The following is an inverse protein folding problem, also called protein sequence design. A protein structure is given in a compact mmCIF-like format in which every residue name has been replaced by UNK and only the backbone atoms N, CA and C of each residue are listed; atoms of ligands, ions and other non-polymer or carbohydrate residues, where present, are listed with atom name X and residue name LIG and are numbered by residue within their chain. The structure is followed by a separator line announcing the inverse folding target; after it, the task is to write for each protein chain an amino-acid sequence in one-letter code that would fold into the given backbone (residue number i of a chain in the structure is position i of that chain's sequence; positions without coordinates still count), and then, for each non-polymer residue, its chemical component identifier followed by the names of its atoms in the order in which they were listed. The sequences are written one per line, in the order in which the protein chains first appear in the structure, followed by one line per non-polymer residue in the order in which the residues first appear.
data_IF_382164125125
#
_entry.id   IF_382164125125
#
_cell.length_a   1.000
_cell.length_b   1.000
_cell.length_c   1.000
_cell.angle_alpha   90.00
_cell.angle_beta   90.00
_cell.angle_gamma   90.00
#
_symmetry.space_group_name_H-M   'P 1'
#
loop_
_entity.id
_entity.type
_entity.pdbx_description
1 polymer ?
#
# COMPACT_ATOMS: atom_id res chain seq x y z
N UNK A 1 11.51 11.95 -3.14
CA UNK A 1 9.84 11.44 -3.33
C UNK A 1 9.02 11.80 -2.65
N UNK A 2 7.78 12.12 -3.41
CA UNK A 2 6.30 12.45 -3.14
C UNK A 2 5.14 11.87 -3.36
N UNK A 3 4.35 11.28 -2.73
CA UNK A 3 2.85 10.75 -3.16
C UNK A 3 2.24 10.95 -3.76
N UNK A 4 1.90 11.75 -5.67
CA UNK A 4 1.09 12.50 -6.10
C UNK A 4 -0.62 11.59 -6.49
N UNK A 5 -0.75 10.52 -6.34
CA UNK A 5 -2.07 9.60 -6.69
C UNK A 5 -1.47 8.52 -5.87
N UNK A 6 -3.01 7.76 -5.53
CA UNK A 6 -3.37 6.57 -4.53
C UNK A 6 -4.30 6.09 -5.81
N UNK A 7 -3.98 4.77 -5.70
CA UNK A 7 -4.79 3.97 -6.81
C UNK A 7 -5.40 2.66 -5.78
N UNK A 8 -6.58 3.16 -4.95
CA UNK A 8 -7.47 1.96 -4.57
C UNK A 8 -7.63 0.65 -4.81
N UNK A 9 -7.12 -0.54 -3.84
CA UNK A 9 -7.31 -1.47 -4.73
C UNK A 9 -9.24 -2.05 -5.36
N UNK A 10 -8.89 -2.34 -6.07
CA UNK A 10 -10.23 -3.01 -7.05
C UNK A 10 -10.27 -4.46 -7.68
N UNK A 11 -11.24 -4.68 -8.16
CA UNK A 11 -11.50 -5.80 -9.55
C UNK A 11 -10.99 -4.77 -10.46
N UNK A 12 -10.43 -6.07 -11.24
CA UNK A 12 -10.27 -5.73 -13.11
C UNK A 12 -11.08 -6.93 -13.73
N UNK A 13 -11.81 -6.19 -15.11
CA UNK A 13 -12.52 -7.30 -15.35
C UNK A 13 -11.63 -7.52 -16.90
N UNK A 14 -11.53 -8.99 -16.87
CA UNK A 14 -11.07 -9.35 -18.17
C UNK A 14 -11.33 -10.76 -19.31
N UNK A 15 -11.51 -10.36 -20.71
CA UNK A 15 -12.42 -11.72 -21.25
C UNK A 15 -11.27 -12.13 -21.89
N UNK A 16 -11.59 -13.67 -21.51
CA UNK A 16 -10.62 -14.19 -21.46
C UNK A 16 -11.56 -14.99 -23.24
N UNK A 17 -11.18 -15.77 -24.12
CA UNK A 17 -11.36 -16.51 -25.53
C UNK A 17 -12.25 -17.57 -24.94
N UNK A 18 -12.00 -18.73 -23.67
CA UNK A 18 -12.59 -19.99 -23.62
C UNK A 18 -13.60 -19.41 -22.36
N UNK A 19 -13.23 -18.41 -21.35
CA UNK A 19 -13.66 -18.74 -20.07
C UNK A 19 -15.17 -18.13 -20.16
N UNK A 20 -15.12 -16.34 -21.06
CA UNK A 20 -15.87 -15.61 -20.90
C UNK A 20 -15.37 -14.12 -20.28
N UNK A 21 -16.19 -13.78 -19.15
CA UNK A 21 -15.65 -12.48 -18.60
C UNK A 21 -14.67 -13.14 -17.09
N UNK A 22 -13.61 -12.46 -16.28
CA UNK A 22 -12.93 -13.66 -15.58
C UNK A 22 -12.51 -12.02 -14.80
N UNK A 23 -13.07 -11.90 -13.25
CA UNK A 23 -12.37 -10.76 -12.59
C UNK A 23 -10.78 -11.01 -11.64
N UNK A 24 -10.02 -10.22 -12.00
CA UNK A 24 -8.75 -9.99 -11.29
C UNK A 24 -8.51 -8.82 -9.92
N UNK A 25 -7.62 -9.38 -9.39
CA UNK A 25 -8.10 -8.27 -7.99
C UNK A 25 -6.03 -7.55 -8.34
N UNK A 26 -6.78 -6.64 -8.18
CA UNK A 26 -5.63 -5.63 -8.21
C UNK A 26 -5.45 -4.73 -6.75
N UNK A 27 -4.45 -4.77 -6.11
CA UNK A 27 -3.82 -4.45 -4.96
C UNK A 27 -3.39 -2.53 -5.09
N UNK A 28 -3.88 -2.60 -3.87
CA UNK A 28 -3.51 -1.00 -3.95
C UNK A 28 -1.96 -0.43 -4.30
N UNK A 29 -2.08 0.43 -5.38
CA UNK A 29 -0.93 1.09 -5.80
C UNK A 29 -0.48 2.62 -5.32
N UNK A 30 0.88 2.78 -5.14
CA UNK A 30 0.77 4.43 -4.88
C UNK A 30 1.83 4.97 -5.97
N UNK A 31 1.58 5.84 -6.42
CA UNK A 31 2.29 7.34 -7.39
C UNK A 31 3.45 7.86 -6.56
N UNK A 32 4.89 7.40 -7.28
CA UNK A 32 5.69 8.37 -6.30
C UNK A 32 6.11 9.04 -7.52
N UNK A 33 6.68 10.38 -7.28
CA UNK A 33 7.44 11.72 -8.11
C UNK A 33 8.94 11.62 -7.48
N UNK A 34 9.42 11.66 -8.29
CA UNK A 34 11.04 11.51 -7.72
C UNK A 34 11.14 13.52 -8.22
N UNK A 35 11.84 13.85 -6.96
CA UNK A 35 11.65 15.74 -6.82
C UNK A 35 12.79 15.88 -7.46
N UNK A 36 13.85 14.99 -7.95
CA UNK A 36 14.99 15.59 -8.46
C UNK A 36 15.12 15.28 -9.96
N UNK A 37 14.65 14.77 -10.76
CA UNK A 37 14.01 13.99 -11.75
C UNK A 37 13.12 14.08 -12.91
N UNK A 38 12.14 13.96 -11.77
CA UNK A 38 10.24 14.59 -12.05
C UNK A 38 9.95 12.68 -12.43
N UNK A 39 10.45 11.62 -12.51
CA UNK A 39 9.89 10.73 -12.98
C UNK A 39 9.21 9.78 -11.86
N UNK A 40 7.71 9.29 -12.62
CA UNK A 40 6.86 8.62 -11.82
C UNK A 40 6.59 7.24 -11.99
N UNK A 41 7.04 6.70 -10.88
CA UNK A 41 6.65 5.28 -10.38
C UNK A 41 5.46 5.08 -9.62
N UNK A 42 5.19 3.82 -10.37
CA UNK A 42 4.02 2.98 -9.23
C UNK A 42 4.41 1.65 -8.94
N UNK A 43 3.94 1.80 -7.71
CA UNK A 43 4.78 0.37 -6.48
C UNK A 43 3.28 -0.04 -5.69
N UNK A 44 3.16 -1.04 -5.46
CA UNK A 44 2.45 -1.69 -4.19
C UNK A 44 2.56 -1.01 -3.03
N UNK A 45 1.78 -0.55 -2.51
CA UNK A 45 2.09 0.13 -1.00
C UNK A 45 2.83 -0.84 0.24
N UNK A 46 1.96 -2.39 -0.35
CA UNK A 46 3.11 -3.28 0.46
C UNK A 46 4.44 -3.38 0.30
N UNK A 47 4.79 -3.44 -0.94
CA UNK A 47 6.53 -2.63 -1.58
C UNK A 47 6.79 -1.45 -0.72
N UNK A 48 6.36 -0.68 -0.80
CA UNK A 48 7.12 0.78 -0.47
C UNK A 48 6.85 0.68 1.22
N UNK A 49 6.09 -0.19 1.87
CA UNK A 49 6.23 -0.11 3.41
C UNK A 49 7.35 -1.30 3.77
N UNK A 50 7.36 -2.28 3.00
CA UNK A 50 8.39 -3.43 3.33
C UNK A 50 9.94 -2.42 2.90
N UNK A 51 10.42 -1.89 2.20
CA UNK A 51 11.42 -1.23 2.05
C UNK A 51 11.44 -0.02 1.45
N UNK A 52 12.75 0.93 1.19
CA UNK A 52 13.02 1.71 0.51
C UNK A 52 13.13 1.71 -1.01
N UNK A 53 12.61 2.25 -1.78
CA UNK A 53 12.43 2.26 -3.39
C UNK A 53 14.00 3.02 -3.89
N UNK A 54 14.67 2.93 -4.74
CA UNK A 54 15.66 4.19 -5.52
C UNK A 54 15.02 4.18 -6.93
N UNK A 55 14.75 6.06 -7.19
CA UNK A 55 14.83 6.10 -8.26
C UNK A 55 16.08 5.54 -9.25
N UNK A 56 16.06 5.43 -10.70
CA UNK A 56 16.82 5.56 -11.36
C UNK A 56 18.01 6.36 -11.80
N UNK A 57 17.86 7.60 -11.36
CA UNK A 57 18.54 8.69 -10.94
C UNK A 57 19.34 8.70 -9.48
N UNK A 58 19.05 7.44 -8.82
CA UNK A 58 20.04 7.50 -7.49
C UNK A 58 19.27 8.06 -6.39
N UNK A 59 18.19 8.87 -6.18
CA UNK A 59 17.60 9.25 -5.16
C UNK A 59 16.69 8.14 -4.61
N UNK A 60 17.06 7.74 -3.18
CA UNK A 60 15.73 6.80 -2.66
C UNK A 60 14.42 7.67 -2.28
N UNK A 61 13.32 7.17 -2.14
CA UNK A 61 12.30 7.19 -1.27
C UNK A 61 12.99 7.64 0.01
N UNK A 62 12.19 8.72 0.69
CA UNK A 62 12.65 9.39 1.85
C UNK A 62 11.65 8.42 2.59
N UNK A 63 12.21 8.04 4.25
CA UNK A 63 11.50 7.43 5.52
C UNK A 63 10.15 8.19 5.72
N UNK A 64 10.18 9.18 5.29
CA UNK A 64 9.13 9.81 6.22
C UNK A 64 7.88 9.59 5.05
N UNK A 65 7.73 9.45 3.65
CA UNK A 65 6.44 8.24 2.71
C UNK A 65 6.58 7.30 3.39
N UNK A 66 7.51 6.13 3.81
CA UNK A 66 7.39 5.11 4.11
C UNK A 66 6.30 4.83 5.50
N UNK A 67 6.93 5.78 6.55
CA UNK A 67 6.21 5.69 8.04
C UNK A 67 4.57 6.52 7.72
N UNK A 68 5.02 7.44 6.93
CA UNK A 68 3.01 7.98 6.70
C UNK A 68 2.21 6.77 5.75
N UNK A 69 2.69 6.00 4.83
CA UNK A 69 1.66 4.40 4.94
C UNK A 69 2.15 3.65 5.36
N UNK A 70 2.83 3.46 6.96
CA UNK A 70 2.79 2.45 7.67
C UNK A 70 1.76 3.12 9.06
N UNK A 71 1.51 4.30 8.85
CA UNK A 71 0.51 5.11 9.91
C UNK A 71 -1.06 4.95 9.83
N UNK A 72 -0.46 4.82 7.95
CA UNK A 72 -2.43 4.57 7.05
C UNK A 72 -2.36 3.43 7.42
N UNK A 73 -1.64 2.45 7.58
CA UNK A 73 -2.23 1.13 7.39
C UNK A 73 -2.69 0.51 8.92
N UNK A 74 -1.50 1.04 9.70
CA UNK A 74 -1.88 0.72 11.02
C UNK A 74 -3.57 1.85 11.75
N UNK A 75 -3.81 2.78 11.14
CA UNK A 75 -5.17 3.03 10.92
C UNK A 75 -6.57 2.95 10.62
N UNK A 76 -6.38 1.71 9.47
CA UNK A 76 -7.10 0.73 8.58
C UNK A 76 -7.58 -0.17 9.73
N UNK A 77 -6.19 -0.83 10.07
CA UNK A 77 -6.11 -2.03 10.64
C UNK A 77 -6.94 -1.64 12.29
N UNK A 78 -6.94 -0.46 12.91
CA UNK A 78 -7.37 0.43 14.26
C UNK A 78 -9.27 0.11 14.17
N UNK A 79 -9.31 0.97 12.73
CA UNK A 79 -10.98 0.73 12.73
C UNK A 79 -11.49 -0.52 12.27
N UNK A 80 -10.69 -1.87 11.94
CA UNK A 80 -11.37 -3.03 11.46
C UNK A 80 -11.08 -3.76 12.63
N UNK A 81 -10.30 -4.08 13.31
CA UNK A 81 -10.10 -4.47 14.36
C UNK A 81 -9.30 -3.29 16.04
N UNK A 82 -10.61 -2.56 16.18
CA UNK A 82 -10.48 -1.99 17.48
C UNK A 82 -10.04 -1.84 18.42
N UNK A 83 -10.01 -3.60 18.82
CA UNK A 83 -10.29 -3.84 20.43
C UNK A 83 -8.68 -4.34 20.53
N UNK A 84 -8.45 -4.87 19.57
CA UNK A 84 -6.86 -5.52 19.22
C UNK A 84 -5.75 -4.14 19.92
N UNK A 85 -6.01 -2.99 19.77
CA UNK A 85 -5.13 -1.89 20.05
C UNK A 85 -5.74 -1.03 21.50
N UNK A 86 -7.18 -0.97 21.57
CA UNK A 86 -7.73 -0.18 22.70
C UNK A 86 -7.87 -1.19 23.99
N UNK A 87 -7.52 -2.86 24.14
CA UNK A 87 -7.79 -3.96 24.88
C UNK A 87 -6.33 -5.26 24.85
N UNK A 88 -5.59 -4.36 24.74
CA UNK A 88 -4.52 -5.08 24.06
C UNK A 88 -4.04 -6.13 25.37
N UNK A 89 -4.32 -5.94 27.00
CA UNK A 89 -4.37 -7.30 27.67
C UNK A 89 -5.35 -8.27 27.68
N UNK A 90 -6.74 -7.72 27.32
CA UNK A 90 -7.58 -8.67 27.06
C UNK A 90 -7.71 -9.54 26.11
N UNK A 91 -6.72 -9.22 24.86
CA UNK A 91 -6.66 -9.55 23.75
C UNK A 91 -5.44 -10.45 23.87
N UNK A 92 -4.51 -10.41 25.15
CA UNK A 92 -3.29 -11.36 25.16
C UNK A 92 -3.71 -13.04 25.72
N UNK A 93 -4.93 -13.29 26.06
CA UNK A 93 -5.25 -14.26 26.79
C UNK A 93 -6.52 -14.95 25.67
N UNK A 94 -7.22 -14.04 24.54
CA UNK A 94 -8.21 -14.93 23.64
C UNK A 94 -7.58 -15.38 22.55
N UNK A 95 -8.22 -16.55 22.63
CA UNK A 95 -7.79 -17.62 21.36
C UNK A 95 -8.97 -16.60 20.12
N UNK A 96 -8.45 -16.43 19.23
CA UNK A 96 -9.05 -15.70 18.19
C UNK A 96 -8.50 -16.76 16.89
#
# INVERSE_FOLDING_TARGET
MKIIERIPAHYEAQEVEDIGQVYRWCPERVVLECGACGMRMTFKRSTLIASLVTCECGVRCSASVREELIVERLGEDERIHPWRYWHPEENAGIPI
#
